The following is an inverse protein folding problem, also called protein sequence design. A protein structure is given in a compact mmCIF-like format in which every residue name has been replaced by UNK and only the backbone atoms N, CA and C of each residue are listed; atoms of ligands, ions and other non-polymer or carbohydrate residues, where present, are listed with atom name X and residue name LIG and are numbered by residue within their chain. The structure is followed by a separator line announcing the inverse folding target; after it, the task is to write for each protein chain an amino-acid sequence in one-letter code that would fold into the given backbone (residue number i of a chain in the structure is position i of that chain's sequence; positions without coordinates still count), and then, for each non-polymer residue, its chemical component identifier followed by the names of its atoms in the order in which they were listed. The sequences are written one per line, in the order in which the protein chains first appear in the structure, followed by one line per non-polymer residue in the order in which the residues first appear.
data_IF_248051869691
#
_entry.id   IF_248051869691
#
_cell.length_a   1.000
_cell.length_b   1.000
_cell.length_c   1.000
_cell.angle_alpha   90.00
_cell.angle_beta   90.00
_cell.angle_gamma   90.00
#
_symmetry.space_group_name_H-M   'P 1'
#
loop_
_entity.id
_entity.type
_entity.pdbx_description
1 polymer ?
#
# COMPACT_ATOMS: atom_id res chain seq x y z
N UNK A 1 1.61 15.77 -14.35
CA UNK A 1 0.77 16.10 -12.84
C UNK A 1 0.51 14.96 -12.06
N UNK A 2 0.93 15.06 -10.87
CA UNK A 2 0.89 13.98 -9.97
C UNK A 2 -0.85 14.18 -9.36
N UNK A 3 -1.08 13.45 -9.20
CA UNK A 3 -2.91 13.69 -7.99
C UNK A 3 -2.27 13.12 -6.56
N UNK A 4 -2.82 14.30 -6.02
CA UNK A 4 -2.56 14.33 -4.67
C UNK A 4 -2.89 13.30 -3.79
N UNK A 5 -3.50 12.15 -3.83
CA UNK A 5 -3.40 10.66 -3.02
C UNK A 5 -2.34 9.88 -3.12
N UNK A 6 -2.63 9.62 -1.81
CA UNK A 6 -1.79 7.93 -1.40
C UNK A 6 -3.52 7.03 -1.81
N UNK A 7 -3.22 6.04 -2.74
CA UNK A 7 -3.79 4.96 -2.36
C UNK A 7 -3.26 3.55 -2.03
N UNK A 8 -4.03 2.89 -1.20
CA UNK A 8 -3.60 2.31 -0.27
C UNK A 8 -4.38 0.95 -0.23
N UNK A 9 -4.08 0.02 -0.53
CA UNK A 9 -5.00 -1.38 -0.64
C UNK A 9 -4.22 -2.28 0.56
N UNK A 10 -5.28 -2.96 1.69
CA UNK A 10 -4.93 -4.10 2.48
C UNK A 10 -5.74 -4.78 2.45
N UNK A 11 -4.72 -6.23 2.50
CA UNK A 11 -5.15 -7.72 2.90
C UNK A 11 -5.63 -8.20 4.28
N UNK A 12 -4.50 -7.41 4.82
CA UNK A 12 -3.74 -8.04 6.39
C UNK A 12 -3.90 -7.13 7.17
N UNK A 13 -4.88 -7.09 8.19
CA UNK A 13 -4.91 -5.39 9.54
C UNK A 13 -3.64 -5.02 10.11
N UNK A 14 -2.70 -4.09 9.57
CA UNK A 14 -1.99 -3.67 10.30
C UNK A 14 -2.26 -1.88 10.01
N UNK A 15 -1.03 -1.19 10.52
CA UNK A 15 -0.73 -0.53 10.98
C UNK A 15 -2.01 0.64 11.66
N UNK A 16 -2.50 1.73 10.41
CA UNK A 16 -3.31 2.72 11.11
C UNK A 16 -4.75 2.13 11.20
N UNK A 17 -5.26 0.60 9.85
CA UNK A 17 -6.30 0.39 9.58
C UNK A 17 -6.42 -0.30 11.04
N UNK A 18 -5.91 -0.88 11.73
CA UNK A 18 -5.83 -2.21 12.94
C UNK A 18 -6.10 -1.27 13.84
N UNK A 19 -4.88 0.02 14.32
CA UNK A 19 -5.15 0.84 15.29
C UNK A 19 -6.72 2.01 15.30
N UNK A 20 -6.91 2.09 13.94
CA UNK A 20 -8.59 3.06 14.10
C UNK A 20 -9.73 2.03 13.68
N UNK A 21 -10.08 0.49 13.47
CA UNK A 21 -10.69 -0.50 13.48
C UNK A 21 -10.75 -1.40 14.73
N UNK A 22 -10.06 -1.52 15.65
CA UNK A 22 -9.81 -2.05 16.86
C UNK A 22 -9.40 -3.44 16.29
N UNK A 23 -8.93 -3.38 14.96
CA UNK A 23 -8.62 -4.46 14.33
C UNK A 23 -7.53 -5.65 15.35
N UNK A 24 -7.28 -6.91 15.67
CA UNK A 24 -5.64 -7.52 16.07
C UNK A 24 -5.35 -7.53 14.48
N UNK A 25 -4.02 -6.91 14.97
CA UNK A 25 -3.20 -7.24 13.67
C UNK A 25 -2.56 -8.26 13.57
N UNK A 26 -2.36 -8.59 12.23
CA UNK A 26 -2.40 -10.11 11.41
C UNK A 26 -3.01 -10.64 11.19
N UNK A 27 -4.94 -9.97 11.18
CA UNK A 27 -6.44 -10.58 11.02
C UNK A 27 -6.26 -10.59 9.71
N UNK A 28 -6.87 -11.64 9.05
CA UNK A 28 -6.82 -11.47 7.01
C UNK A 28 -8.17 -10.98 7.46
N UNK A 29 -8.32 -10.19 6.25
CA UNK A 29 -9.62 -9.70 6.05
C UNK A 29 -10.36 -10.55 5.08
N UNK A 30 -11.20 -10.04 5.35
CA UNK A 30 -12.30 -11.23 4.37
C UNK A 30 -12.21 -10.67 2.42
N UNK A 31 -12.20 -9.63 2.35
CA UNK A 31 -11.80 -8.63 1.58
C UNK A 31 -10.97 -7.49 1.81
N UNK A 32 -9.97 -7.11 0.81
CA UNK A 32 -9.31 -6.12 0.57
C UNK A 32 -10.03 -4.50 0.53
N UNK A 33 -9.58 -3.93 1.81
CA UNK A 33 -9.54 -2.56 2.00
C UNK A 33 -9.22 -1.73 0.92
N UNK A 34 -9.62 -1.21 0.24
CA UNK A 34 -9.13 0.26 -0.74
C UNK A 34 -9.03 1.63 0.40
N UNK A 35 -8.19 2.21 0.70
CA UNK A 35 -8.60 3.68 1.45
C UNK A 35 -7.49 4.41 0.36
N UNK A 36 -8.12 6.12 0.41
CA UNK A 36 -7.66 7.05 -0.01
C UNK A 36 -6.66 8.22 1.01
N UNK A 37 -5.37 8.61 0.93
CA UNK A 37 -5.39 9.60 2.04
C UNK A 37 -4.92 10.81 1.32
N UNK A 38 -5.22 12.03 1.91
CA UNK A 38 -4.44 13.02 1.36
C UNK A 38 -3.07 13.47 1.47
N UNK A 39 -2.24 13.81 0.40
CA UNK A 39 -0.74 13.98 0.51
C UNK A 39 -1.29 15.71 0.72
N UNK A 40 -1.17 15.49 2.33
CA UNK A 40 -1.04 17.21 2.65
C UNK A 40 -0.21 16.95 4.32
N UNK A 41 0.81 17.45 4.47
CA UNK A 41 1.91 17.49 5.54
C UNK A 41 1.18 17.75 6.45
N UNK A 42 0.72 19.10 6.14
CA UNK A 42 0.02 20.42 6.98
C UNK A 42 -1.10 19.88 7.41
N UNK A 43 -2.00 18.77 7.11
CA UNK A 43 -3.33 18.58 7.67
C UNK A 43 -2.66 17.14 8.46
N UNK A 44 -1.40 16.02 8.06
CA UNK A 44 -1.42 15.16 8.15
C UNK A 44 -1.90 13.72 7.86
N UNK A 45 -1.64 13.88 6.47
CA UNK A 45 -1.90 12.83 5.55
C UNK A 45 -3.43 12.68 5.54
N UNK A 46 -4.83 12.85 6.10
CA UNK A 46 -5.91 12.75 6.40
C UNK A 46 -6.66 11.52 5.26
N UNK A 47 -7.36 10.25 6.13
CA UNK A 47 -8.29 9.58 5.51
C UNK A 47 -9.51 10.10 4.61
N UNK A 48 -9.05 9.52 3.38
CA UNK A 48 -10.68 10.46 2.69
C UNK A 48 -11.90 9.19 2.29
N UNK A 49 -12.60 9.74 1.86
CA UNK A 49 -13.30 8.62 1.04
C UNK A 49 -14.08 9.65 -0.66
N UNK A 50 -14.14 8.80 -1.08
CA UNK A 50 -14.31 9.16 -2.77
C UNK A 50 -15.46 10.65 -2.67
N UNK A 51 -16.01 10.85 -1.81
CA UNK A 51 -16.73 12.23 -1.65
C UNK A 51 -15.93 13.26 -1.30
N UNK A 52 -15.10 13.08 -0.36
CA UNK A 52 -14.08 14.11 -0.19
C UNK A 52 -12.96 14.39 -1.40
N UNK A 53 -12.68 12.77 -2.15
CA UNK A 53 -11.68 13.23 -2.81
C UNK A 53 -12.23 14.47 -4.40
N UNK A 54 -13.59 14.05 -4.49
CA UNK A 54 -14.42 15.26 -5.49
C UNK A 54 -14.78 16.34 -5.02
N UNK A 55 -15.04 16.39 -3.79
CA UNK A 55 -15.61 17.54 -3.14
C UNK A 55 -14.32 18.81 -3.12
N UNK A 56 -12.91 17.80 -3.05
CA UNK A 56 -11.57 18.43 -3.03
C UNK A 56 -11.12 18.90 -4.66
N UNK A 57 -11.60 18.45 -5.78
CA UNK A 57 -11.12 18.35 -6.91
C UNK A 57 -9.91 17.32 -7.48
N UNK A 58 -9.90 16.43 -7.10
CA UNK A 58 -8.51 15.64 -6.49
C UNK A 58 -8.46 14.34 -7.85
N UNK A 59 -9.46 13.84 -8.06
CA UNK A 59 -9.81 13.46 -9.05
C UNK A 59 -11.15 13.48 -9.21
N UNK A 60 -11.81 13.02 -10.85
CA UNK A 60 -13.02 12.61 -11.19
C UNK A 60 -13.06 11.37 -10.71
N UNK A 61 -14.80 11.25 -10.98
CA UNK A 61 -15.32 9.51 -10.95
C UNK A 61 -14.51 9.00 -11.60
N UNK A 62 -14.37 8.79 -12.58
CA UNK A 62 -13.84 8.53 -14.03
C UNK A 62 -12.54 8.03 -13.75
N UNK A 63 -11.63 8.58 -12.95
CA UNK A 63 -10.76 8.29 -12.52
C UNK A 63 -10.31 7.78 -11.98
N UNK A 64 -11.04 8.20 -10.36
CA UNK A 64 -11.37 7.30 -8.97
C UNK A 64 -11.69 5.69 -9.43
N UNK A 65 -12.69 5.39 -10.43
CA UNK A 65 -12.95 4.18 -11.15
C UNK A 65 -11.50 3.59 -11.81
N UNK A 66 -10.88 4.19 -12.13
CA UNK A 66 -9.73 3.63 -12.98
C UNK A 66 -8.53 3.65 -12.34
N UNK A 67 -8.35 4.80 -11.16
CA UNK A 67 -7.39 4.31 -9.79
C UNK A 67 -7.56 2.78 -8.86
N UNK A 68 -9.04 2.30 -8.58
CA UNK A 68 -10.09 1.66 -8.21
C UNK A 68 -9.27 0.12 -9.04
N UNK A 69 -9.89 0.16 -10.04
CA UNK A 69 -9.53 -1.35 -11.16
C UNK A 69 -7.64 -1.22 -11.39
N UNK A 70 -7.12 -0.69 -11.48
CA UNK A 70 -5.95 -0.56 -11.71
C UNK A 70 -5.37 -1.21 -9.97
N UNK A 71 -5.78 -0.87 -8.90
CA UNK A 71 -4.77 -1.38 -8.04
C UNK A 71 -5.42 -2.73 -7.40
N UNK A 72 -6.71 -2.65 -7.19
CA UNK A 72 -7.25 -4.37 -7.63
C UNK A 72 -6.37 -5.36 -8.25
N UNK A 73 -6.38 -4.62 -9.43
CA UNK A 73 -5.75 -5.59 -10.91
C UNK A 73 -4.25 -5.58 -10.37
N UNK A 74 -3.40 -4.70 -9.84
CA UNK A 74 -1.74 -5.11 -9.14
C UNK A 74 -1.68 -5.78 -8.14
N UNK A 75 -2.89 -6.15 -7.18
CA UNK A 75 -3.24 -6.92 -5.74
C UNK A 75 -3.29 -8.13 -6.47
N UNK A 76 -4.14 -8.54 -7.58
CA UNK A 76 -4.21 -9.90 -7.88
C UNK A 76 -2.71 -10.39 -9.21
N UNK A 77 -2.10 -9.16 -9.35
CA UNK A 77 -1.01 -9.55 -9.54
C UNK A 77 0.23 -10.17 -8.80
N UNK A 78 0.55 -9.03 -7.77
CA UNK A 78 1.17 -8.89 -6.75
C UNK A 78 1.02 -9.94 -5.65
N UNK A 79 -0.14 -10.81 -4.92
CA UNK A 79 -0.38 -11.56 -4.16
C UNK A 79 0.01 -13.20 -4.36
N UNK A 80 -0.50 -13.46 -5.44
CA UNK A 80 0.24 -14.48 -5.98
C UNK A 80 1.93 -14.95 -5.54
N UNK A 81 2.39 -13.31 -6.18
CA UNK A 81 3.84 -13.28 -6.66
C UNK A 81 4.48 -13.45 -5.55
N UNK A 82 3.91 -12.78 -4.73
CA UNK A 82 5.08 -12.65 -2.81
C UNK A 82 4.62 -14.30 -2.37
N UNK A 83 3.37 -14.53 -2.62
CA UNK A 83 2.98 -15.56 -1.58
C UNK A 83 3.58 -16.85 -2.15
N UNK A 84 4.22 -16.91 -3.50
CA UNK A 84 5.12 -18.15 -3.69
C UNK A 84 6.64 -18.31 -3.64
N UNK A 85 7.18 -16.49 -2.68
CA UNK A 85 7.97 -16.73 -2.13
C UNK A 85 8.19 -16.42 -1.03
N UNK A 86 7.11 -17.31 -0.20
CA UNK A 86 6.89 -16.98 1.28
C UNK A 86 6.73 -15.87 1.99
N UNK A 87 6.10 -14.65 1.01
CA UNK A 87 5.66 -13.45 1.50
C UNK A 87 4.68 -13.06 1.64
N UNK A 88 4.25 -12.62 2.46
CA UNK A 88 2.52 -11.99 2.99
C UNK A 88 2.60 -10.54 2.43
N UNK A 89 2.12 -9.82 1.20
CA UNK A 89 1.59 -9.21 1.72
C UNK A 89 0.40 -7.65 1.95
N UNK A 90 0.69 -7.77 2.96
CA UNK A 90 -0.42 -6.76 3.99
C UNK A 90 -1.24 -5.99 3.28
N UNK A 91 -0.06 -5.00 2.96
CA UNK A 91 -0.89 -4.21 1.94
C UNK A 91 0.36 -3.60 1.58
N UNK A 92 0.17 -2.45 0.06
CA UNK A 92 0.92 -1.51 -0.23
C UNK A 92 0.31 -0.06 -0.63
N UNK A 93 0.58 1.13 -1.10
CA UNK A 93 0.58 1.81 -1.87
C UNK A 93 1.27 2.05 -2.86
N UNK A 94 0.14 2.59 -3.42
CA UNK A 94 0.01 3.48 -5.15
C UNK A 94 -0.30 4.84 -5.21
N UNK A 95 0.77 5.34 -6.08
CA UNK A 95 0.26 6.96 -6.22
C UNK A 95 0.00 6.89 -7.72
N UNK A 96 -0.94 8.07 -7.93
CA UNK A 96 -1.17 8.34 -9.34
C UNK A 96 -0.88 9.94 -10.16
N UNK A 97 -0.69 9.72 -11.28
CA UNK A 97 -0.51 10.78 -12.42
C UNK A 97 -1.03 11.12 -13.67
N UNK A 98 -1.13 12.11 -14.08
CA UNK A 98 -1.69 12.49 -15.14
C UNK A 98 -1.04 12.62 -16.59
N UNK A 99 -0.56 12.28 -17.46
CA UNK A 99 0.11 12.49 -18.52
C UNK A 99 -0.42 12.64 -20.00
N UNK A 100 -0.51 13.60 -20.43
CA UNK A 100 -1.45 13.82 -21.81
C UNK A 100 -2.85 12.88 -21.96
N UNK A 101 -3.26 13.20 -20.91
CA UNK A 101 -4.96 12.76 -20.71
C UNK A 101 -5.15 10.99 -20.21
N UNK A 102 -4.30 10.57 -19.83
CA UNK A 102 -3.96 9.68 -19.30
C UNK A 102 -3.42 9.36 -18.21
N UNK A 103 -4.29 8.43 -17.16
CA UNK A 103 -3.55 8.07 -15.72
C UNK A 103 -3.29 6.78 -15.92
N UNK A 104 -1.83 7.23 -14.93
CA UNK A 104 -0.81 5.89 -14.85
C UNK A 104 -0.24 6.49 -13.54
N UNK A 105 0.13 4.77 -13.12
CA UNK A 105 1.32 4.55 -12.38
C UNK A 105 1.71 5.54 -12.18
N UNK A 106 2.23 6.70 -10.85
CA UNK A 106 3.55 7.63 -11.27
C UNK A 106 4.53 7.48 -9.96
N UNK A 107 4.46 6.49 -8.94
CA UNK A 107 5.37 6.30 -8.11
C UNK A 107 5.50 4.47 -8.21
N UNK A 108 6.74 3.89 -7.68
CA UNK A 108 7.43 3.00 -7.69
C UNK A 108 7.04 2.01 -6.45
N UNK A 109 6.76 0.74 -6.75
CA UNK A 109 6.33 -0.36 -5.44
C UNK A 109 8.04 -0.58 -4.96
N UNK A 110 8.51 0.03 -4.11
CA UNK A 110 9.17 -0.38 -2.94
C UNK A 110 8.83 -0.85 -1.75
N UNK A 111 9.83 -1.38 -1.15
CA UNK A 111 9.60 -2.01 0.51
C UNK A 111 8.92 -0.77 1.46
N UNK A 112 9.47 0.22 1.10
CA UNK A 112 9.18 1.72 1.83
C UNK A 112 7.34 1.74 1.71
N UNK A 113 7.39 1.66 0.29
CA UNK A 113 5.48 1.35 0.19
C UNK A 113 4.49 0.60 0.39
N UNK A 114 5.29 -0.69 1.41
CA UNK A 114 4.33 -2.01 0.91
C UNK A 114 4.74 -2.45 2.85
N UNK A 115 4.09 -3.12 3.29
CA UNK A 115 4.37 -4.07 4.34
C UNK A 115 3.67 -6.03 3.72
N UNK A 116 5.60 -6.23 4.01
CA UNK A 116 6.03 -7.55 4.07
C UNK A 116 5.97 -8.66 5.34
N UNK A 117 5.32 -9.71 5.10
CA UNK A 117 5.46 -10.27 6.20
C UNK A 117 6.24 -11.75 6.03
N UNK A 118 6.86 -12.55 6.80
CA UNK A 118 7.54 -14.24 6.41
C UNK A 118 5.96 -14.56 6.66
N UNK A 119 5.40 -15.58 5.81
CA UNK A 119 4.72 -16.72 5.87
C UNK A 119 4.16 -17.24 6.96
N UNK A 120 5.03 -17.80 7.00
CA UNK A 120 5.68 -18.82 8.06
C UNK A 120 5.46 -18.11 9.71
N UNK A 121 6.32 -16.96 9.80
CA UNK A 121 6.74 -16.45 10.81
C UNK A 121 5.71 -15.47 11.52
N UNK A 122 5.07 -14.95 10.78
CA UNK A 122 4.27 -13.94 10.69
C UNK A 122 5.12 -12.92 11.09
N UNK A 123 6.41 -12.88 10.98
CA UNK A 123 7.34 -11.52 11.68
C UNK A 123 7.43 -10.23 10.25
N UNK A 124 7.24 -9.30 10.40
CA UNK A 124 7.72 -8.07 9.55
C UNK A 124 8.95 -8.20 8.75
N UNK A 125 9.10 -8.19 7.75
CA UNK A 125 9.97 -8.02 6.92
C UNK A 125 10.38 -6.67 6.10
N UNK A 126 9.81 -5.94 6.56
CA UNK A 126 9.64 -4.23 5.75
C UNK A 126 9.67 -2.94 7.15
N UNK A 127 9.89 -1.85 6.56
CA UNK A 127 9.82 -0.75 6.96
C UNK A 127 9.24 -0.35 8.85
N UNK A 128 8.28 -1.42 9.41
CA UNK A 128 8.11 -1.55 10.58
C UNK A 128 9.03 -2.27 11.42
N UNK A 129 10.03 -3.18 10.79
CA UNK A 129 11.16 -3.68 11.58
C UNK A 129 11.93 -2.50 11.77
N UNK A 130 12.20 -1.89 10.58
CA UNK A 130 13.54 -1.08 10.22
C UNK A 130 13.54 0.20 11.59
N UNK A 131 12.18 0.80 11.58
CA UNK A 131 11.89 2.37 12.26
C UNK A 131 12.73 1.83 14.09
N UNK A 132 13.00 0.53 14.18
CA UNK A 132 14.05 -0.19 15.12
C UNK A 132 15.38 0.43 15.45
N UNK A 133 15.65 -0.25 14.21
CA UNK A 133 17.42 0.35 14.05
C UNK A 133 17.80 0.34 12.72
N UNK A 134 18.53 1.14 12.54
CA UNK A 134 19.17 1.10 10.65
C UNK A 134 20.24 -0.35 10.78
N UNK A 135 20.99 -1.15 11.88
CA UNK A 135 21.04 -2.28 10.70
C UNK A 135 19.98 -3.60 10.65
N UNK A 136 19.15 -3.21 11.31
CA UNK A 136 17.99 -4.32 10.77
C UNK A 136 17.07 -3.68 9.93
N UNK A 137 16.94 -2.12 9.10
CA UNK A 137 16.62 -2.09 7.86
C UNK A 137 17.12 -2.55 6.91
N UNK A 138 18.49 -2.59 7.06
CA UNK A 138 19.63 -3.65 5.97
C UNK A 138 19.44 -4.83 5.38
N UNK A 139 18.97 -5.42 6.53
CA UNK A 139 19.01 -7.04 6.82
C UNK A 139 17.57 -7.62 6.45
N UNK A 140 16.29 -6.48 6.58
CA UNK A 140 15.22 -7.14 6.18
C UNK A 140 14.92 -6.37 4.52
N UNK A 141 15.88 -5.66 4.26
CA UNK A 141 15.51 -5.53 2.66
C UNK A 141 16.11 -6.94 1.86
N UNK A 142 17.56 -6.69 2.22
CA UNK A 142 18.08 -8.38 1.77
C UNK A 142 17.41 -9.36 1.68
N UNK A 143 16.94 -9.41 3.66
CA UNK A 143 16.07 -11.00 2.78
C UNK A 143 14.92 -10.54 1.66
N UNK A 144 14.00 -9.59 1.56
CA UNK A 144 13.41 -9.43 0.36
C UNK A 144 13.82 -9.84 -0.67
N UNK A 145 15.26 -8.84 -0.87
CA UNK A 145 15.91 -9.56 -2.29
C UNK A 145 16.03 -10.75 -2.66
N UNK A 146 16.46 -11.15 -1.50
CA UNK A 146 16.93 -12.52 -2.00
C UNK A 146 15.84 -13.47 -2.37
N UNK A 147 14.06 -13.14 -1.97
CA UNK A 147 13.66 -13.66 -2.15
C UNK A 147 12.99 -13.36 -3.35
N UNK A 148 12.74 -12.46 -3.12
CA UNK A 148 12.37 -11.71 -5.26
C UNK A 148 13.21 -11.52 -6.29
N UNK A 149 14.52 -11.71 -6.02
CA UNK A 149 15.20 -11.86 -7.21
C UNK A 149 15.92 -13.66 -7.38
N UNK A 150 15.73 -14.48 -6.52
CA UNK A 150 16.11 -15.99 -6.92
C UNK A 150 14.92 -16.94 -7.58
#
# INVERSE_FOLDING_TARGET
EMIRLEVVLRNIAAGSLAKRLGMEVGTTLPAPILEFYYKSDALGDPLLNEYHVRALGLASSEELRAIRETTFRANGVLLPFFAEREILLADFKLEFGRQKGALLVGDELTPDGCRFWDRTTRENLGKDRARRSLAREATAYQEIFRRVCT
#
